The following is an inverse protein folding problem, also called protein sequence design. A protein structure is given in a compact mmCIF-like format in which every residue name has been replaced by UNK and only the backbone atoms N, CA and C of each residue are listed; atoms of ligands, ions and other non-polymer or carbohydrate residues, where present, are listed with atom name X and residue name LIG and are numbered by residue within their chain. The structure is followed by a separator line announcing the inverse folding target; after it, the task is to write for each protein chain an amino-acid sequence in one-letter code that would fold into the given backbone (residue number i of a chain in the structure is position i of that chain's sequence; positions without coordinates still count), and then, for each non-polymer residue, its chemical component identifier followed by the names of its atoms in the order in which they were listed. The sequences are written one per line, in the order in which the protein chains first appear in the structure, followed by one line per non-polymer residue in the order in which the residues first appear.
data_IF_956953035727
#
_entry.id   IF_956953035727
#
_cell.length_a   1.000
_cell.length_b   1.000
_cell.length_c   1.000
_cell.angle_alpha   90.00
_cell.angle_beta   90.00
_cell.angle_gamma   90.00
#
_symmetry.space_group_name_H-M   'P 1'
#
loop_
_entity.id
_entity.type
_entity.pdbx_description
1 polymer ?
#
# COMPACT_ATOMS: atom_id res chain seq x y z
N UNK A 1 -21.06 -10.58 10.21
CA UNK A 1 -20.79 -11.87 8.96
C UNK A 1 -19.19 -11.36 8.98
N UNK A 2 -18.42 -12.74 8.55
CA UNK A 2 -17.05 -12.86 8.23
C UNK A 2 -16.81 -12.27 7.06
N UNK A 3 -15.98 -11.11 6.67
CA UNK A 3 -15.95 -10.78 5.52
C UNK A 3 -15.17 -11.56 4.87
N UNK A 4 -15.35 -12.16 3.49
CA UNK A 4 -14.92 -12.89 2.51
C UNK A 4 -14.67 -12.43 1.22
N UNK A 5 -13.65 -11.03 0.87
CA UNK A 5 -13.97 -11.21 -0.76
C UNK A 5 -12.58 -11.76 -1.66
N UNK A 6 -13.40 -12.37 -2.82
CA UNK A 6 -13.27 -13.22 -4.11
C UNK A 6 -12.25 -11.85 -5.30
N UNK A 7 -11.54 -12.27 -6.21
CA UNK A 7 -11.61 -11.54 -7.47
C UNK A 7 -12.95 -11.85 -8.42
N UNK A 8 -14.31 -12.47 -7.95
CA UNK A 8 -15.42 -12.92 -8.23
C UNK A 8 -16.12 -11.62 -7.58
N UNK A 9 -15.69 -11.09 -6.76
CA UNK A 9 -16.63 -10.02 -6.16
C UNK A 9 -16.16 -8.56 -7.30
N UNK A 10 -15.06 -8.56 -7.46
CA UNK A 10 -14.31 -7.41 -8.22
C UNK A 10 -15.09 -7.55 -9.82
N UNK A 11 -14.84 -9.06 -10.36
CA UNK A 11 -15.33 -8.98 -11.59
C UNK A 11 -17.10 -8.54 -11.77
N UNK A 12 -17.61 -9.00 -10.80
CA UNK A 12 -19.16 -9.01 -10.50
C UNK A 12 -19.92 -7.88 -10.26
N UNK A 13 -18.59 -7.11 -9.89
CA UNK A 13 -18.82 -5.27 -9.14
C UNK A 13 -20.37 -4.87 -10.14
N UNK A 14 -21.34 -4.98 -9.10
CA UNK A 14 -22.91 -3.85 -9.42
C UNK A 14 -22.57 -2.39 -9.41
N UNK A 15 -22.93 -1.91 -10.86
CA UNK A 15 -22.68 -0.49 -11.36
C UNK A 15 -24.02 -0.12 -11.14
N UNK A 16 -23.57 0.36 -10.03
CA UNK A 16 -24.98 1.55 -8.97
C UNK A 16 -25.12 2.76 -9.96
N UNK A 17 -23.70 3.52 -10.02
CA UNK A 17 -23.31 4.80 -10.23
C UNK A 17 -22.55 4.93 -11.65
N UNK A 18 -22.66 5.78 -12.22
CA UNK A 18 -21.70 6.48 -13.19
C UNK A 18 -20.42 6.58 -13.18
N UNK A 19 -19.84 6.71 -11.84
CA UNK A 19 -18.72 7.26 -11.59
C UNK A 19 -18.03 5.96 -10.50
N UNK A 20 -16.82 5.97 -10.35
CA UNK A 20 -16.42 4.70 -9.58
C UNK A 20 -14.75 5.41 -8.88
N UNK A 21 -14.62 5.13 -7.48
CA UNK A 21 -13.77 5.70 -6.89
C UNK A 21 -12.61 4.11 -6.37
N UNK A 22 -11.75 4.16 -6.52
CA UNK A 22 -10.82 3.03 -5.74
C UNK A 22 -9.62 4.19 -4.54
N UNK A 23 -9.84 3.46 -3.63
CA UNK A 23 -9.43 3.99 -2.48
C UNK A 23 -8.23 3.14 -1.43
N UNK A 24 -7.08 3.69 -1.52
CA UNK A 24 -6.09 2.52 -0.76
C UNK A 24 -6.04 3.15 0.71
N UNK A 25 -5.62 1.74 1.59
CA UNK A 25 -6.19 2.38 3.20
C UNK A 25 -4.95 2.79 4.09
N UNK A 26 -3.81 2.02 4.22
CA UNK A 26 -2.59 1.97 4.98
C UNK A 26 -1.76 3.71 4.67
N UNK A 27 -1.93 4.48 5.28
CA UNK A 27 -1.82 5.98 4.55
C UNK A 27 -2.49 6.89 4.14
N UNK A 28 -3.34 6.04 3.24
CA UNK A 28 -4.38 7.06 2.62
C UNK A 28 -5.76 7.21 3.61
N UNK A 29 -6.43 6.38 4.16
CA UNK A 29 -7.70 6.41 5.02
C UNK A 29 -6.94 6.27 6.51
N UNK A 30 -5.88 5.71 7.08
CA UNK A 30 -5.69 5.57 8.57
C UNK A 30 -4.22 5.81 8.70
N UNK A 31 -4.17 6.59 9.68
CA UNK A 31 -2.29 7.02 10.02
C UNK A 31 -1.70 5.34 10.55
N UNK A 32 -1.58 4.38 9.99
CA UNK A 32 -1.05 3.01 10.01
C UNK A 32 0.06 2.59 9.88
N UNK A 33 0.69 3.05 8.70
CA UNK A 33 1.85 2.96 8.32
C UNK A 33 3.04 2.92 9.05
N UNK A 34 3.17 4.19 9.83
CA UNK A 34 4.43 5.14 10.64
C UNK A 34 4.16 3.76 11.99
N UNK A 35 2.99 3.18 12.18
CA UNK A 35 2.77 2.47 13.26
C UNK A 35 3.42 1.21 12.96
N UNK A 36 2.68 0.40 12.10
CA UNK A 36 3.34 -0.55 11.58
C UNK A 36 4.73 -0.81 11.35
N UNK A 37 5.23 -0.09 10.56
CA UNK A 37 6.77 0.20 9.95
C UNK A 37 7.51 0.50 11.54
N UNK A 38 7.14 1.41 12.56
CA UNK A 38 8.05 1.31 13.01
C UNK A 38 8.28 0.79 14.63
N UNK A 39 6.59 0.09 14.62
CA UNK A 39 6.74 -0.74 16.03
C UNK A 39 6.67 -2.05 15.61
N UNK A 40 6.54 -2.41 14.16
CA UNK A 40 6.09 -4.12 14.10
C UNK A 40 7.62 -4.85 13.27
N UNK A 41 7.90 -3.73 12.04
CA UNK A 41 8.36 -4.20 11.07
C UNK A 41 10.04 -3.76 11.22
N UNK A 42 10.29 -2.66 11.90
CA UNK A 42 12.07 -2.42 11.89
C UNK A 42 12.26 -3.72 12.73
N UNK A 43 11.25 -3.39 14.33
CA UNK A 43 12.17 -4.30 15.40
C UNK A 43 12.30 -6.19 14.51
N UNK A 44 11.22 -6.38 14.22
CA UNK A 44 11.54 -7.90 13.73
C UNK A 44 12.66 -7.88 12.81
N UNK A 45 12.85 -6.88 11.94
CA UNK A 45 13.50 -7.37 10.55
C UNK A 45 15.11 -7.14 11.52
N UNK A 46 15.14 -6.39 12.31
CA UNK A 46 16.48 -6.37 13.57
C UNK A 46 16.43 -7.53 13.99
N UNK A 47 15.56 -7.91 15.43
CA UNK A 47 15.91 -9.36 16.00
C UNK A 47 15.72 -10.45 14.55
N UNK A 48 14.95 -10.94 13.56
CA UNK A 48 15.11 -12.10 12.74
C UNK A 48 16.48 -12.20 11.76
N UNK A 49 16.77 -11.49 11.49
CA UNK A 49 18.23 -11.44 10.73
C UNK A 49 19.57 -11.04 11.95
N UNK A 50 19.27 -10.77 12.81
CA UNK A 50 20.67 -10.64 13.83
C UNK A 50 20.97 -9.22 13.66
N UNK A 51 20.51 -7.93 13.33
CA UNK A 51 21.07 -6.96 12.71
C UNK A 51 21.35 -5.65 13.72
N UNK A 52 21.29 -6.24 15.18
CA UNK A 52 21.10 -5.31 16.37
C UNK A 52 22.37 -4.57 16.08
N UNK A 53 23.40 -4.80 15.80
CA UNK A 53 24.47 -3.80 16.23
C UNK A 53 24.70 -2.73 15.26
N UNK A 54 23.59 -2.47 14.12
CA UNK A 54 23.40 -1.78 13.16
C UNK A 54 22.05 -1.10 13.20
N UNK A 55 21.11 -1.46 13.91
CA UNK A 55 19.86 -0.94 14.34
C UNK A 55 19.35 0.01 13.65
N UNK A 56 20.33 1.41 14.16
CA UNK A 56 20.00 2.29 14.01
C UNK A 56 20.21 2.68 12.42
N UNK A 57 20.92 2.24 12.09
CA UNK A 57 20.62 2.00 9.98
C UNK A 57 19.83 1.03 9.38
N UNK A 58 19.47 0.52 9.79
CA UNK A 58 18.44 -0.47 9.92
C UNK A 58 16.99 0.30 9.79
N UNK A 59 16.75 1.27 10.88
CA UNK A 59 15.76 1.87 11.12
C UNK A 59 15.87 2.82 10.17
N UNK A 60 16.68 3.67 9.75
CA UNK A 60 16.77 4.73 8.62
C UNK A 60 16.31 4.45 6.95
N UNK A 61 17.22 3.08 6.89
CA UNK A 61 17.13 2.69 5.80
C UNK A 61 15.32 2.27 5.56
N UNK A 62 14.71 1.32 6.37
CA UNK A 62 13.71 0.89 6.55
C UNK A 62 12.60 1.95 6.50
N UNK A 63 12.50 2.92 6.89
CA UNK A 63 11.77 4.02 7.33
C UNK A 63 11.81 5.07 5.46
N UNK A 64 12.96 5.20 4.85
CA UNK A 64 13.38 5.81 3.94
C UNK A 64 12.62 5.18 2.90
N UNK A 65 12.99 3.65 2.62
CA UNK A 65 12.27 2.76 2.02
C UNK A 65 10.13 2.65 1.92
N UNK A 66 10.17 2.36 2.95
CA UNK A 66 8.63 2.02 3.84
C UNK A 66 7.78 3.08 4.02
N UNK A 67 8.25 4.65 4.34
CA UNK A 67 7.96 5.79 4.86
C UNK A 67 7.83 6.84 3.80
N UNK A 68 8.71 7.24 3.30
CA UNK A 68 8.94 8.71 3.10
C UNK A 68 10.29 8.68 1.77
N UNK A 69 10.07 7.85 0.67
CA UNK A 69 11.12 7.84 -0.76
C UNK A 69 9.31 6.78 -1.39
N UNK A 70 10.32 6.85 -3.02
CA UNK A 70 9.06 6.59 -4.01
C UNK A 70 8.71 5.28 -3.81
N UNK A 71 9.22 4.33 -3.01
CA UNK A 71 9.39 3.06 -2.53
C UNK A 71 8.24 2.46 -1.50
N UNK A 72 7.44 4.19 -0.87
CA UNK A 72 7.03 3.82 0.35
C UNK A 72 5.44 3.01 -0.72
N UNK A 73 4.90 2.20 0.41
CA UNK A 73 3.42 1.65 0.07
C UNK A 73 3.69 0.31 -0.58
N UNK A 74 4.52 -0.20 -0.97
CA UNK A 74 5.20 -1.38 -1.55
C UNK A 74 4.76 -2.61 -0.89
N UNK A 75 4.41 -3.64 -1.65
CA UNK A 75 4.36 -4.77 -1.59
C UNK A 75 5.57 -5.67 -0.07
N UNK A 76 5.30 -5.87 0.88
CA UNK A 76 6.82 -6.10 2.08
C UNK A 76 7.78 -7.16 1.99
N UNK A 77 7.72 -7.74 0.49
CA UNK A 77 8.65 -8.60 0.38
C UNK A 77 9.52 -7.80 -0.54
N UNK A 78 8.90 -6.72 -1.53
CA UNK A 78 9.66 -5.91 -2.75
C UNK A 78 10.34 -4.81 -0.99
N UNK A 79 9.91 -4.48 -0.47
CA UNK A 79 10.31 -3.74 0.43
C UNK A 79 11.60 -4.30 1.23
N UNK A 80 11.23 -5.25 1.84
CA UNK A 80 12.29 -5.86 2.57
C UNK A 80 13.82 -6.08 1.67
N UNK A 81 13.48 -6.59 -0.16
CA UNK A 81 14.67 -6.82 -0.46
C UNK A 81 15.09 -5.55 -0.71
N UNK A 82 14.75 -4.42 -1.10
CA UNK A 82 15.10 -2.97 -1.78
C UNK A 82 15.97 -2.82 -0.12
N UNK A 83 15.39 -2.56 1.08
CA UNK A 83 15.75 -2.23 1.78
C UNK A 83 17.19 -3.31 2.27
N UNK A 84 17.26 -4.27 2.16
CA UNK A 84 18.72 -5.36 2.06
C UNK A 84 19.74 -4.52 1.23
N UNK A 85 19.06 -4.30 -0.16
CA UNK A 85 20.04 -3.70 -0.82
C UNK A 85 20.49 -2.14 -0.48
N UNK A 86 20.17 -1.64 -0.31
CA UNK A 86 20.25 -0.45 0.20
C UNK A 86 21.19 0.03 1.53
N UNK A 87 20.78 -1.06 2.43
CA UNK A 87 21.82 -1.12 3.50
C UNK A 87 23.37 -2.02 3.43
N UNK A 88 23.57 -2.76 2.69
CA UNK A 88 24.02 -3.54 1.98
C UNK A 88 25.37 -2.59 1.65
N UNK A 89 25.03 -1.51 0.85
CA UNK A 89 25.78 -0.28 0.45
C UNK A 89 26.43 0.75 1.19
N UNK A 90 25.63 0.75 2.63
CA UNK A 90 25.85 1.61 3.51
C UNK A 90 27.03 1.66 3.89
N UNK A 91 28.05 2.59 4.04
CA UNK A 91 29.92 2.63 4.51
C UNK A 91 29.62 2.31 5.56
N UNK A 92 28.85 2.77 6.76
CA UNK A 92 28.34 2.52 7.90
C UNK A 92 28.27 1.32 8.34
N UNK A 93 27.69 0.29 7.62
CA UNK A 93 27.18 -0.86 7.67
C UNK A 93 28.59 -1.52 7.50
N UNK A 94 28.80 -1.58 5.70
CA UNK A 94 30.19 -2.43 5.63
C UNK A 94 31.81 -2.34 6.59
N UNK A 95 31.81 -0.78 7.62
CA UNK A 95 32.41 -0.91 8.31
C UNK A 95 32.46 -1.62 9.54
N UNK A 96 31.33 -1.92 10.21
CA UNK A 96 30.72 -2.51 11.08
C UNK A 96 30.93 -4.07 10.38
N UNK A 97 31.32 -4.49 9.28
CA UNK A 97 31.50 -5.63 9.23
C UNK A 97 30.37 -6.55 9.30
N UNK A 98 29.23 -6.34 9.10
CA UNK A 98 27.70 -6.66 9.10
C UNK A 98 27.77 -7.21 7.78
N UNK A 99 27.36 -8.37 7.57
CA UNK A 99 26.85 -8.93 6.56
C UNK A 99 25.42 -9.07 6.24
N UNK A 100 25.08 -8.29 5.19
CA UNK A 100 23.61 -8.39 4.64
C UNK A 100 23.08 -8.98 3.79
N UNK A 101 22.33 -9.96 4.15
CA UNK A 101 21.36 -11.11 3.34
C UNK A 101 21.30 -10.52 2.13
N UNK A 102 21.70 -11.01 1.05
CA UNK A 102 21.84 -10.32 -0.57
C UNK A 102 20.19 -11.27 -1.00
N UNK A 103 19.54 -12.33 -0.81
CA UNK A 103 17.85 -12.86 -0.98
C UNK A 103 17.57 -13.13 -2.06
N UNK A 104 18.36 -13.60 -3.03
CA UNK A 104 18.42 -14.34 -4.19
C UNK A 104 16.70 -15.17 -4.39
N UNK A 105 16.83 -16.15 -3.56
CA UNK A 105 15.14 -16.98 -3.56
C UNK A 105 14.14 -15.92 -3.62
N UNK A 106 14.08 -14.77 -2.35
CA UNK A 106 13.02 -13.76 -2.22
C UNK A 106 13.21 -12.99 -3.87
N UNK A 107 14.43 -12.47 -4.48
CA UNK A 107 14.40 -12.28 -5.73
C UNK A 107 13.67 -13.10 -6.51
N UNK A 108 14.27 -13.84 -6.92
CA UNK A 108 13.58 -14.71 -7.82
C UNK A 108 11.78 -15.04 -7.83
N UNK A 109 11.80 -15.21 -6.12
CA UNK A 109 10.08 -15.29 -6.01
C UNK A 109 9.14 -13.79 -6.48
N UNK A 110 10.09 -12.67 -6.25
CA UNK A 110 9.85 -11.52 -6.56
C UNK A 110 9.12 -11.39 -7.94
N UNK A 111 9.74 -12.03 -9.06
CA UNK A 111 9.82 -12.17 -10.72
C UNK A 111 8.71 -13.02 -10.76
N UNK A 112 8.39 -13.79 -10.32
CA UNK A 112 7.64 -14.64 -10.35
C UNK A 112 5.99 -14.92 -11.20
N UNK A 113 5.52 -13.57 -10.78
CA UNK A 113 4.48 -12.92 -11.14
C UNK A 113 3.48 -13.64 -10.67
N UNK A 114 3.24 -14.56 -9.43
CA UNK A 114 2.64 -15.11 -8.13
C UNK A 114 1.91 -13.26 -7.64
N UNK A 115 0.85 -13.57 -6.79
CA UNK A 115 0.20 -12.83 -5.68
C UNK A 115 1.39 -12.76 -5.05
N UNK A 116 2.09 -12.00 -4.28
CA UNK A 116 3.42 -11.38 -3.42
C UNK A 116 2.38 -11.27 -1.86
N UNK A 117 2.24 -12.75 -1.49
CA UNK A 117 1.18 -12.97 -0.12
C UNK A 117 1.96 -14.27 0.40
N UNK A 118 1.58 -14.72 1.73
CA UNK A 118 2.06 -15.95 2.60
C UNK A 118 1.65 -17.10 1.86
N UNK A 119 0.65 -17.01 1.34
CA UNK A 119 -0.29 -18.21 0.37
C UNK A 119 0.73 -18.85 -0.53
N UNK A 120 1.39 -17.81 -1.54
CA UNK A 120 1.92 -17.89 -2.59
C UNK A 120 3.75 -18.59 -2.29
N UNK A 121 3.75 -17.52 -1.29
CA UNK A 121 5.55 -17.76 -0.45
C UNK A 121 5.38 -19.27 0.49
N UNK A 122 4.23 -19.82 0.67
CA UNK A 122 4.34 -21.14 1.18
C UNK A 122 4.15 -22.25 0.12
N UNK A 123 3.32 -21.87 -0.61
CA UNK A 123 3.79 -22.72 -1.57
C UNK A 123 4.99 -22.76 -2.48
N UNK A 124 5.23 -21.74 -2.97
CA UNK A 124 7.04 -21.40 -3.08
C UNK A 124 7.81 -22.58 -2.04
N UNK A 125 7.81 -22.40 -0.59
CA UNK A 125 9.01 -22.53 0.38
C UNK A 125 8.45 -24.24 0.40
N UNK A 126 7.42 -24.60 0.01
CA UNK A 126 7.43 -26.29 -0.12
C UNK A 126 7.50 -27.30 -1.08
N UNK A 127 7.15 -26.22 -2.40
CA UNK A 127 8.12 -26.55 -3.57
C UNK A 127 9.52 -26.72 -4.46
N UNK A 128 10.23 -25.82 -3.44
CA UNK A 128 11.38 -25.55 -3.48
C UNK A 128 12.52 -26.34 -2.54
N UNK A 129 11.82 -25.69 -1.37
CA UNK A 129 12.91 -26.55 0.26
C UNK A 129 13.62 -25.62 0.29
N UNK A 130 13.28 -24.17 -0.45
CA UNK A 130 14.72 -22.86 -0.47
C UNK A 130 14.77 -22.14 1.22
N UNK A 131 15.60 -22.66 1.95
CA UNK A 131 15.66 -22.42 3.28
C UNK A 131 15.91 -20.82 3.51
N UNK A 132 15.77 -19.53 2.22
CA UNK A 132 15.61 -18.29 2.13
C UNK A 132 14.46 -18.02 2.53
N UNK A 133 13.94 -18.50 1.48
CA UNK A 133 12.42 -18.26 1.35
C UNK A 133 11.52 -18.58 2.92
N UNK A 134 11.54 -20.16 3.34
CA UNK A 134 11.12 -20.53 4.38
C UNK A 134 11.92 -18.91 5.81
N UNK A 135 12.80 -18.75 6.00
CA UNK A 135 13.36 -17.92 6.58
C UNK A 135 12.20 -16.69 6.46
N UNK A 136 11.84 -16.33 4.92
CA UNK A 136 11.36 -14.81 4.72
C UNK A 136 9.93 -15.01 5.07
N UNK A 137 9.17 -16.20 4.60
CA UNK A 137 7.65 -16.63 5.51
C UNK A 137 7.62 -16.73 6.72
N UNK A 138 8.81 -17.32 7.73
CA UNK A 138 8.74 -16.90 8.92
C UNK A 138 8.78 -15.58 9.29
N UNK A 139 9.67 -14.66 8.73
CA UNK A 139 9.27 -13.24 9.36
C UNK A 139 7.82 -12.68 8.73
N UNK A 140 7.50 -12.85 7.74
CA UNK A 140 5.75 -12.26 7.17
C UNK A 140 5.03 -12.66 8.11
N UNK A 141 4.91 -13.83 8.52
CA UNK A 141 4.12 -14.69 9.57
C UNK A 141 4.13 -13.86 10.74
N UNK A 142 5.32 -13.82 11.75
CA UNK A 142 5.66 -12.62 12.59
C UNK A 142 5.30 -11.61 12.80
N UNK A 143 5.20 -11.11 11.19
CA UNK A 143 4.72 -9.38 11.28
C UNK A 143 3.23 -9.14 11.28
N UNK A 144 2.85 -10.26 10.77
CA UNK A 144 1.70 -10.31 11.02
C UNK A 144 0.79 -10.54 11.94
N UNK A 145 0.78 -11.09 12.89
CA UNK A 145 0.89 -11.73 14.51
C UNK A 145 0.83 -9.94 14.94
N UNK A 146 2.48 -9.77 15.14
CA UNK A 146 2.38 -8.84 15.77
C UNK A 146 1.88 -7.54 15.40
N UNK A 147 1.48 -7.00 14.35
CA UNK A 147 0.79 -5.89 13.59
C UNK A 147 -0.85 -6.15 14.52
N UNK A 148 -1.30 -7.41 14.36
CA UNK A 148 -2.95 -7.49 15.16
C UNK A 148 -2.61 -7.04 16.21
N UNK A 149 -1.80 -7.99 17.17
CA UNK A 149 -1.63 -7.24 18.36
C UNK A 149 -1.40 -6.15 18.78
N UNK A 150 -0.44 -4.79 17.90
CA UNK A 150 0.06 -3.69 18.29
C UNK A 150 -1.10 -2.87 17.76
N UNK A 151 -1.93 -3.05 16.49
CA UNK A 151 -2.42 -1.91 15.38
C UNK A 151 -3.63 -2.01 15.88
N UNK A 152 -4.22 -1.04 16.79
CA UNK A 152 -5.74 -1.66 17.37
C UNK A 152 -6.23 -0.04 17.55
N UNK A 153 -7.31 -0.16 16.45
CA UNK A 153 -8.55 1.92 16.88
C UNK A 153 -7.62 2.85 16.08
N UNK A 154 -7.04 2.87 15.49
CA UNK A 154 -6.54 4.04 14.62
C UNK A 154 -7.71 4.65 14.05
N UNK A 155 -7.78 5.89 14.29
CA UNK A 155 -9.07 6.31 13.99
C UNK A 155 -8.25 7.01 11.97
N UNK A 156 -9.52 7.20 11.15
CA UNK A 156 -8.98 7.23 10.11
C UNK A 156 -8.87 9.02 10.20
N UNK A 157 -8.29 9.42 9.36
CA UNK A 157 -7.91 10.84 9.10
C UNK A 157 -8.92 11.84 9.21
N UNK A 158 -8.45 13.25 9.65
CA UNK A 158 -9.90 13.89 9.35
C UNK A 158 -10.46 14.29 7.65
N UNK A 159 -11.82 14.38 7.74
CA UNK A 159 -12.74 13.95 6.79
C UNK A 159 -12.42 13.31 5.73
N UNK A 160 -12.13 12.11 6.01
CA UNK A 160 -12.13 10.65 5.42
C UNK A 160 -13.61 10.47 5.53
N UNK A 161 -14.14 10.32 6.66
CA UNK A 161 -15.42 10.16 6.82
C UNK A 161 -16.89 10.81 5.89
N UNK A 162 -16.54 11.78 6.08
CA UNK A 162 -17.29 12.98 5.15
C UNK A 162 -17.03 12.54 3.86
N UNK A 163 -15.71 12.35 3.71
CA UNK A 163 -15.37 11.96 1.95
C UNK A 163 -16.50 10.91 1.53
N UNK A 164 -15.72 9.89 2.30
CA UNK A 164 -16.92 8.23 1.98
C UNK A 164 -18.33 8.32 1.73
N UNK A 165 -18.56 8.98 2.97
CA UNK A 165 -20.12 9.70 3.08
C UNK A 165 -20.42 10.41 1.77
N UNK A 166 -19.96 11.31 1.40
CA UNK A 166 -20.00 11.61 -0.47
C UNK A 166 -19.95 10.82 -1.03
N UNK A 167 -19.02 10.49 -1.75
CA UNK A 167 -18.64 9.21 -2.15
C UNK A 167 -19.92 8.52 -2.86
N UNK A 168 -19.91 7.64 -1.50
CA UNK A 168 -21.34 6.74 -1.58
C UNK A 168 -22.32 7.05 -2.07
N UNK A 169 -22.78 8.51 -2.19
CA UNK A 169 -24.18 8.82 -2.67
C UNK A 169 -24.41 9.07 -3.74
N UNK A 170 -22.76 9.17 -4.98
CA UNK A 170 -22.65 9.30 -6.25
C UNK A 170 -21.65 8.61 -6.79
N UNK A 171 -20.81 7.69 -6.41
CA UNK A 171 -19.96 6.95 -7.19
C UNK A 171 -20.29 5.05 -6.56
N UNK A 172 -19.99 4.62 -6.93
CA UNK A 172 -19.29 3.16 -6.68
C UNK A 172 -17.95 3.21 -6.44
N UNK A 173 -17.74 2.28 -5.08
CA UNK A 173 -16.35 2.39 -4.23
C UNK A 173 -15.69 1.15 -3.87
N UNK A 174 -14.14 0.35 -3.66
CA UNK A 174 -13.65 -0.17 -3.66
C UNK A 174 -12.38 0.27 -2.79
N UNK A 175 -12.19 -0.43 -1.66
CA UNK A 175 -10.71 -0.33 -1.26
C UNK A 175 -9.58 -1.09 -2.26
N UNK A 176 -8.46 -1.04 -2.04
CA UNK A 176 -7.72 -1.63 -2.65
C UNK A 176 -6.58 -1.50 -2.11
N UNK A 177 -5.60 -2.42 -2.24
CA UNK A 177 -4.06 -2.24 -1.09
C UNK A 177 -3.21 -3.72 -1.58
N UNK A 178 -2.03 -3.45 -0.86
CA UNK A 178 -0.67 -4.19 -0.90
C UNK A 178 -0.89 -5.09 0.46
N UNK A 179 -1.49 -4.24 1.58
CA UNK A 179 -2.15 -5.20 3.17
C UNK A 179 -2.96 -6.38 3.33
N UNK A 180 -2.58 -7.29 4.03
CA UNK A 180 -3.06 -8.66 3.65
C UNK A 180 -4.80 -8.08 3.98
N UNK A 181 -5.64 -8.93 3.66
CA UNK A 181 -7.38 -8.71 3.56
C UNK A 181 -7.55 -9.05 5.51
N UNK A 182 -7.20 -9.80 5.72
CA UNK A 182 -7.58 -9.52 7.05
C UNK A 182 -7.46 -8.43 8.25
N UNK A 183 -6.39 -7.45 7.82
CA UNK A 183 -6.02 -6.42 8.73
C UNK A 183 -6.50 -5.21 8.08
N UNK A 184 -7.03 -5.54 6.72
CA UNK A 184 -7.77 -4.31 5.98
C UNK A 184 -9.00 -4.10 6.64
N UNK A 185 -10.11 -5.60 6.93
CA UNK A 185 -11.20 -5.97 6.90
C UNK A 185 -11.60 -5.46 8.92
N UNK A 186 -10.46 -5.80 9.08
CA UNK A 186 -10.44 -5.48 10.58
C UNK A 186 -10.58 -4.18 11.47
N UNK A 187 -9.68 -3.32 10.20
CA UNK A 187 -9.71 -1.74 10.30
C UNK A 187 -10.57 -1.16 9.78
N UNK A 188 -10.96 -1.50 9.17
CA UNK A 188 -12.33 -0.90 8.51
C UNK A 188 -13.73 -0.84 9.46
N UNK A 189 -13.37 -1.80 9.93
CA UNK A 189 -14.46 -2.29 10.91
C UNK A 189 -14.40 -1.97 12.17
N UNK A 190 -13.08 -2.02 12.56
CA UNK A 190 -13.27 -1.45 13.99
C UNK A 190 -13.91 0.58 13.94
N UNK A 191 -13.35 0.68 12.90
CA UNK A 191 -13.85 2.50 12.60
C UNK A 191 -15.16 2.19 11.84
N UNK A 192 -16.13 1.62 12.02
CA UNK A 192 -17.18 1.24 11.27
C UNK A 192 -17.47 1.92 9.70
N UNK A 193 -16.33 1.64 8.97
CA UNK A 193 -16.29 2.40 7.59
C UNK A 193 -16.46 1.05 6.82
N UNK A 194 -16.41 -0.04 7.00
CA UNK A 194 -16.57 -1.30 6.32
C UNK A 194 -17.53 -1.30 5.26
N UNK A 195 -18.98 -0.74 5.82
CA UNK A 195 -20.58 -0.25 4.95
C UNK A 195 -20.10 0.65 3.70
N UNK A 196 -19.02 1.57 3.47
CA UNK A 196 -18.68 1.60 2.65
C UNK A 196 -18.06 0.95 1.01
N UNK A 197 -17.13 0.38 1.15
CA UNK A 197 -16.73 -0.13 0.00
C UNK A 197 -17.51 -1.16 -0.37
N UNK A 198 -17.57 -1.47 -1.48
CA UNK A 198 -18.22 -2.96 -2.05
C UNK A 198 -17.27 -3.88 -2.02
N UNK A 199 -16.03 -3.78 -2.22
CA UNK A 199 -14.99 -4.99 -2.08
C UNK A 199 -13.97 -3.82 -1.33
N UNK A 200 -13.40 -4.75 -0.47
CA UNK A 200 -12.12 -4.94 0.26
C UNK A 200 -10.72 -5.92 -0.32
N UNK A 201 -10.21 -5.30 -1.48
CA UNK A 201 -9.37 -5.95 -1.91
C UNK A 201 -8.18 -5.39 -1.86
N UNK A 202 -7.54 -7.25 -0.78
CA UNK A 202 -5.89 -6.74 0.02
C UNK A 202 -4.94 -7.35 -1.21
N UNK A 203 -3.42 -7.81 -1.02
CA UNK A 203 -2.79 -8.74 -1.73
C UNK A 203 -3.31 -9.76 -2.24
N UNK A 204 -4.14 -10.52 -1.52
CA UNK A 204 -4.13 -12.01 -2.01
C UNK A 204 -5.26 -11.96 -3.23
N UNK A 205 -5.76 -11.07 -3.85
CA UNK A 205 -6.58 -10.77 -4.74
C UNK A 205 -5.74 -9.82 -6.27
N UNK A 206 -4.52 -10.03 -5.72
CA UNK A 206 -3.49 -9.52 -6.97
C UNK A 206 -2.85 -7.68 -6.55
N UNK A 207 -2.80 -7.55 -7.54
CA UNK A 207 -2.33 -6.39 -7.74
C UNK A 207 -2.96 -5.18 -7.53
N UNK A 208 -2.74 -3.76 -7.24
CA UNK A 208 -3.72 -2.53 -6.94
C UNK A 208 -4.20 -2.26 -8.72
N UNK A 209 -3.71 -2.05 -9.61
CA UNK A 209 -3.77 -2.06 -10.59
C UNK A 209 -4.20 -3.46 -11.65
N UNK A 210 -4.65 -4.63 -11.23
CA UNK A 210 -5.84 -6.05 -11.45
C UNK A 210 -6.74 -5.58 -10.55
N UNK A 211 -6.56 -4.88 -9.18
CA UNK A 211 -7.75 -4.52 -8.66
C UNK A 211 -8.99 -4.14 -9.19
N UNK A 212 -8.65 -2.48 -9.98
CA UNK A 212 -8.62 -1.90 -10.97
C UNK A 212 -9.59 -2.42 -11.99
N UNK A 213 -8.36 -3.05 -13.01
CA UNK A 213 -9.01 -3.95 -14.07
C UNK A 213 -10.43 -4.94 -13.96
N UNK A 214 -10.08 -5.39 -12.76
CA UNK A 214 -11.52 -6.61 -12.56
C UNK A 214 -12.79 -5.33 -12.28
N UNK A 215 -12.52 -4.76 -11.68
CA UNK A 215 -13.56 -3.52 -11.25
C UNK A 215 -14.17 -3.04 -12.32
N UNK A 216 -13.20 -2.23 -12.99
CA UNK A 216 -13.84 -1.01 -13.63
C UNK A 216 -13.58 -0.94 -14.96
N UNK A 217 -12.94 -1.66 -15.69
CA UNK A 217 -12.43 -2.01 -16.84
C UNK A 217 -14.14 -2.18 -17.82
N UNK A 218 -14.08 -1.85 -18.94
CA UNK A 218 -15.58 -1.81 -19.46
C UNK A 218 -16.99 -1.41 -18.39
N UNK A 219 -16.76 -1.18 -17.72
CA UNK A 219 -18.20 -0.39 -17.16
C UNK A 219 -18.17 0.62 -16.80
N UNK A 220 -17.42 1.52 -16.49
CA UNK A 220 -17.30 2.57 -16.34
C UNK A 220 -16.08 3.33 -17.87
N UNK A 221 -16.21 4.88 -17.72
CA UNK A 221 -15.88 5.71 -18.51
C UNK A 221 -14.48 5.74 -18.01
N UNK A 222 -13.27 5.76 -18.75
CA UNK A 222 -12.04 5.95 -18.09
C UNK A 222 -11.92 7.25 -17.30
N UNK A 223 -12.36 8.48 -17.89
CA UNK A 223 -12.60 9.77 -17.30
C UNK A 223 -13.35 9.86 -16.05
N UNK A 224 -14.32 8.48 -15.62
CA UNK A 224 -15.32 8.53 -14.58
C UNK A 224 -14.34 7.67 -13.34
N UNK A 225 -13.42 6.95 -13.36
CA UNK A 225 -12.87 6.54 -12.54
C UNK A 225 -11.14 7.30 -12.36
N UNK A 226 -11.79 7.08 -10.64
CA UNK A 226 -10.18 8.53 -10.15
C UNK A 226 -9.81 6.80 -8.41
N UNK A 227 -8.21 6.91 -8.53
CA UNK A 227 -7.29 6.23 -7.52
C UNK A 227 -7.17 7.72 -6.63
N UNK A 228 -7.34 7.24 -5.02
CA UNK A 228 -7.13 7.68 -4.56
C UNK A 228 -5.58 7.47 -3.36
N UNK A 229 -4.59 7.56 -3.08
CA UNK A 229 -3.40 6.85 -2.78
C UNK A 229 -2.30 7.54 -2.36
N UNK A 230 -1.69 7.31 -1.48
CA UNK A 230 -0.54 8.24 -0.83
C UNK A 230 1.15 7.24 -1.51
N UNK A 231 1.01 6.50 -2.47
CA UNK A 231 1.61 5.94 -2.83
C UNK A 231 2.44 5.91 -4.28
N UNK A 232 3.35 6.16 -5.13
CA UNK A 232 3.53 5.69 -6.36
C UNK A 232 3.04 4.58 -6.76
N UNK A 233 2.76 3.31 -6.03
CA UNK A 233 2.28 2.48 -6.76
C UNK A 233 0.66 2.75 -7.05
N UNK A 234 0.15 3.60 -6.47
CA UNK A 234 -1.34 4.15 -6.70
C UNK A 234 -1.29 5.28 -7.84
N UNK A 235 -0.62 6.20 -8.32
CA UNK A 235 -0.55 6.48 -9.57
C UNK A 235 -0.12 5.93 -10.62
N UNK A 236 0.79 4.94 -10.63
CA UNK A 236 0.60 3.49 -11.68
C UNK A 236 -0.38 2.39 -11.56
N UNK A 237 -0.92 2.40 -10.82
CA UNK A 237 -2.31 1.71 -10.96
C UNK A 237 -3.40 2.60 -11.61
N UNK A 238 -3.49 3.72 -11.22
CA UNK A 238 -4.22 4.68 -12.09
C UNK A 238 -4.19 5.06 -13.48
N UNK A 239 -2.87 5.13 -13.15
CA UNK A 239 -2.09 5.46 -14.89
C UNK A 239 -2.24 4.19 -16.25
N UNK A 240 -2.19 2.64 -15.82
CA UNK A 240 -2.11 1.49 -16.35
C UNK A 240 -3.67 1.09 -16.89
N UNK A 241 -4.57 1.44 -15.71
CA UNK A 241 -5.89 1.95 -16.00
C UNK A 241 -6.91 2.73 -17.00
N UNK A 242 -5.86 4.24 -17.11
CA UNK A 242 -6.50 5.00 -17.55
C UNK A 242 -7.56 6.09 -17.19
N UNK A 243 -7.23 5.82 -15.12
CA UNK A 243 -7.78 6.11 -14.50
C UNK A 243 -7.13 7.77 -14.34
N UNK A 244 -7.85 8.54 -13.47
CA UNK A 244 -7.56 9.83 -12.77
C UNK A 244 -6.91 9.56 -11.37
N UNK A 245 -6.14 10.19 -11.04
CA UNK A 245 -5.02 10.14 -9.98
C UNK A 245 -5.45 10.66 -8.74
N UNK A 246 -5.68 10.51 -7.53
CA UNK A 246 -5.89 11.99 -6.61
C UNK A 246 -4.72 11.51 -5.51
N UNK A 247 -3.78 12.30 -5.07
CA UNK A 247 -2.64 12.05 -4.24
C UNK A 247 -3.26 12.89 -2.48
N UNK A 248 -3.18 11.18 -1.81
CA UNK A 248 -2.78 11.53 -0.31
C UNK A 248 -1.68 11.96 0.04
N UNK A 249 -1.23 13.13 0.42
CA UNK A 249 0.30 13.75 0.85
C UNK A 249 0.34 13.33 2.21
N UNK A 250 1.97 12.47 1.94
CA UNK A 250 2.64 12.47 3.35
C UNK A 250 2.64 13.21 3.96
N UNK A 251 2.72 13.35 5.57
CA UNK A 251 2.82 14.44 6.54
C UNK A 251 1.44 15.14 6.22
N UNK A 252 0.39 15.43 5.37
CA UNK A 252 -0.53 16.05 4.67
C UNK A 252 -2.08 15.58 4.82
N UNK A 253 -2.11 14.46 4.92
CA UNK A 253 -3.09 13.73 4.24
C UNK A 253 -4.18 13.70 5.33
N UNK A 254 -4.70 14.78 6.43
CA UNK A 254 -5.97 15.44 6.76
C UNK A 254 -6.22 16.68 5.61
N UNK A 255 -5.27 17.44 5.45
CA UNK A 255 -5.31 18.63 4.33
C UNK A 255 -5.40 17.85 2.99
N UNK A 256 -5.46 16.73 2.31
CA UNK A 256 -5.80 16.23 1.16
C UNK A 256 -6.93 15.38 1.13
N UNK A 257 -7.20 15.39 2.26
CA UNK A 257 -8.80 14.94 2.31
C UNK A 257 -9.98 15.91 2.57
N UNK A 258 -9.20 16.73 3.40
CA UNK A 258 -10.44 18.21 3.35
C UNK A 258 -10.05 19.11 1.84
N UNK A 259 -9.25 18.75 1.02
CA UNK A 259 -9.10 19.52 -0.14
C UNK A 259 -10.05 18.62 -1.36
N UNK A 260 -9.89 17.48 -0.93
CA UNK A 260 -11.20 16.16 -1.56
C UNK A 260 -12.22 16.12 -1.64
N UNK A 261 -12.66 16.80 -0.32
CA UNK A 261 -14.16 16.68 0.18
C UNK A 261 -14.79 17.90 -0.11
N UNK A 262 -14.33 19.13 -0.36
CA UNK A 262 -14.49 20.31 -0.71
C UNK A 262 -14.21 21.08 -2.27
N UNK A 263 -13.38 20.24 -2.85
CA UNK A 263 -13.09 21.27 -4.40
C UNK A 263 -12.60 19.54 -5.12
N UNK A 264 -12.15 18.90 -4.64
CA UNK A 264 -11.62 17.88 -6.02
C UNK A 264 -12.27 17.28 -6.36
N UNK A 265 -13.03 16.32 -5.38
CA UNK A 265 -14.61 15.61 -5.86
C UNK A 265 -15.49 15.99 -7.19
N UNK A 266 -15.80 16.94 -6.30
CA UNK A 266 -17.08 18.33 -7.28
C UNK A 266 -16.39 18.32 -8.88
N UNK A 267 -15.03 18.51 -8.92
CA UNK A 267 -14.21 18.87 -9.78
C UNK A 267 -14.89 17.24 -10.89
N UNK A 268 -14.13 16.19 -10.28
CA UNK A 268 -14.12 14.81 -10.77
C UNK A 268 -15.54 14.63 -11.38
N UNK A 269 -16.97 15.04 -10.62
CA UNK A 269 -18.25 14.60 -10.86
C UNK A 269 -18.43 15.59 -12.22
N UNK A 270 -18.10 17.01 -12.16
CA UNK A 270 -17.93 17.82 -13.19
C UNK A 270 -17.17 17.36 -15.03
N UNK A 271 -16.28 16.33 -14.01
CA UNK A 271 -15.33 16.66 -15.87
C UNK A 271 -14.12 17.49 -15.62
N UNK A 272 -14.51 18.38 -14.87
CA UNK A 272 -12.93 19.33 -14.77
C UNK A 272 -11.87 18.94 -14.01
N UNK A 273 -11.57 17.85 -13.29
CA UNK A 273 -10.64 16.86 -12.69
C UNK A 273 -9.30 16.86 -13.68
N UNK A 274 -9.67 16.72 -14.97
CA UNK A 274 -8.60 16.37 -15.36
C UNK A 274 -7.44 17.60 -16.13
N UNK A 275 -6.67 17.26 -17.20
CA UNK A 275 -5.27 18.24 -17.19
C UNK A 275 -4.70 18.73 -16.34
N UNK A 276 -4.69 20.22 -16.31
CA UNK A 276 -3.45 20.80 -15.65
C UNK A 276 -3.62 21.04 -14.19
N UNK A 277 -5.32 20.52 -14.06
CA UNK A 277 -5.19 20.57 -12.04
C UNK A 277 -4.89 19.06 -11.68
N UNK A 278 -5.29 18.03 -12.41
CA UNK A 278 -4.26 16.37 -11.64
C UNK A 278 -3.22 16.60 -11.77
N UNK A 279 -2.92 17.35 -13.17
CA UNK A 279 -0.82 17.28 -13.15
C UNK A 279 0.00 18.14 -12.40
N UNK A 280 -0.63 19.27 -11.62
CA UNK A 280 -0.27 19.92 -10.74
C UNK A 280 -0.39 19.91 -9.51
N UNK A 281 -1.12 18.45 -8.86
CA UNK A 281 -1.38 17.57 -8.14
C UNK A 281 -0.52 16.72 -7.47
N UNK A 282 -0.38 15.73 -9.05
CA UNK A 282 0.77 14.49 -8.89
C UNK A 282 1.91 15.37 -8.62
N UNK A 283 2.51 16.78 -9.65
CA UNK A 283 3.81 17.32 -9.64
C UNK A 283 4.16 17.51 -7.77
N UNK A 284 3.01 17.95 -6.89
CA UNK A 284 3.46 18.67 -5.99
C UNK A 284 3.64 17.18 -4.98
N UNK A 285 2.80 16.03 -5.00
CA UNK A 285 2.72 15.00 -4.68
C UNK A 285 4.40 14.02 -5.20
N UNK A 286 4.69 14.09 -5.97
CA UNK A 286 6.47 13.06 -6.30
C UNK A 286 7.57 14.28 -5.06
N UNK A 287 7.09 15.31 -5.39
CA UNK A 287 8.50 16.36 -4.72
C UNK A 287 8.01 15.64 -3.49
N UNK A 288 6.84 15.15 -2.45
CA UNK A 288 7.41 14.87 -0.97
C UNK A 288 7.95 13.41 -1.10
N UNK A 289 8.32 12.59 -2.44
CA UNK A 289 8.69 11.39 -2.46
C UNK A 289 9.99 11.28 -2.73
N UNK A 290 11.74 11.33 -1.93
CA UNK A 290 12.47 11.09 -3.20
C UNK A 290 12.56 10.17 -3.65
N UNK A 291 13.49 9.55 -4.74
CA UNK A 291 13.90 8.73 -5.36
C UNK A 291 15.16 8.28 -4.55
N UNK A 292 15.93 8.68 -3.97
CA UNK A 292 17.77 8.31 -3.45
C UNK A 292 18.15 9.18 -2.06
N UNK A 293 18.06 8.12 -1.00
CA UNK A 293 18.81 8.59 0.57
C UNK A 293 19.46 9.07 0.57
N UNK A 294 19.17 9.92 1.73
CA UNK A 294 20.37 11.33 2.29
C UNK A 294 21.73 10.21 2.19
N UNK A 295 22.17 9.50 2.62
CA UNK A 295 23.47 8.45 2.71
C UNK A 295 24.21 8.32 0.82
N UNK A 296 23.45 8.19 0.02
CA UNK A 296 24.02 8.15 -1.13
C UNK A 296 24.79 9.25 -2.22
N UNK A 297 24.36 10.70 -1.39
CA UNK A 297 24.51 11.68 -1.69
C UNK A 297 26.40 12.02 -1.30
#
# INVERSE_FOLDING_TARGET
MAYNFTRNDLINLPVRHSSFVCIDSDGCIFDTMEIKQKQCFHGLIISHWNLQPIEKYVRETAEFVNLYSKWRGNNRFIALAKMFDLLGDRKEVIAAGIKIPVLPGLKHFLSSGVALGNPELEKAVKDTGDKELESVLQWSKAVNEIVRKTVKKIPPFKWVRESLDKISRSSDMICVSQTPAEALIREWEENNLIKYPAVIAGQELGTKSEHIALAAKNKYNPDRIIMIGDAMGDLKAASENNAHFYPINPTHESKSWEFFYKEAYARFLAGTYSGEYEKSLIAEFEVLLPDKPAWTK
#
